data_IF_780005746763
#
_entry.id   IF_780005746763
#
_cell.length_a   1.000
_cell.length_b   1.000
_cell.length_c   1.000
_cell.angle_alpha   90.00
_cell.angle_beta   90.00
_cell.angle_gamma   90.00
#
_symmetry.space_group_name_H-M   'P 1'
#
loop_
_entity.id
_entity.type
_entity.pdbx_description
1 polymer ?
#
# COMPACT_ATOMS: atom_id res chain seq x y z
N UNK A 1 -16.94 -31.57 -75.07
CA UNK A 1 -16.62 -31.19 -73.99
C UNK A 1 -17.21 -32.04 -72.76
N UNK A 2 -17.88 -33.25 -72.77
CA UNK A 2 -18.15 -34.05 -71.91
C UNK A 2 -17.29 -34.76 -71.19
N UNK A 3 -16.45 -35.39 -72.13
CA UNK A 3 -14.97 -36.39 -71.89
C UNK A 3 -14.52 -35.20 -71.03
N UNK A 4 -13.66 -34.11 -71.48
CA UNK A 4 -12.98 -33.33 -71.03
C UNK A 4 -13.06 -32.84 -69.45
N UNK A 5 -14.44 -32.75 -69.30
CA UNK A 5 -15.48 -32.99 -67.90
C UNK A 5 -15.34 -33.85 -66.84
N UNK A 6 -15.56 -35.34 -67.23
CA UNK A 6 -15.05 -36.39 -67.04
C UNK A 6 -13.54 -36.43 -66.31
N UNK A 7 -12.94 -36.09 -67.30
CA UNK A 7 -11.22 -35.97 -66.95
C UNK A 7 -10.70 -35.43 -66.44
N UNK A 8 -11.51 -34.41 -66.14
CA UNK A 8 -11.27 -33.08 -65.11
C UNK A 8 -11.63 -33.51 -63.29
N UNK A 9 -13.19 -34.03 -63.30
CA UNK A 9 -13.84 -34.46 -62.26
C UNK A 9 -12.52 -35.63 -61.76
N UNK A 10 -12.14 -36.78 -62.44
CA UNK A 10 -11.34 -37.94 -62.34
C UNK A 10 -9.91 -37.49 -61.58
N UNK A 11 -9.54 -36.35 -61.99
CA UNK A 11 -8.37 -35.94 -61.72
C UNK A 11 -8.60 -35.35 -60.35
N UNK A 12 -9.82 -34.49 -60.20
CA UNK A 12 -10.57 -33.59 -59.01
C UNK A 12 -10.26 -34.27 -57.73
N UNK A 13 -11.04 -35.49 -58.04
CA UNK A 13 -11.52 -36.44 -57.23
C UNK A 13 -9.81 -37.27 -56.63
N UNK A 14 -9.26 -37.74 -57.65
CA UNK A 14 -7.54 -37.86 -56.75
C UNK A 14 -6.85 -37.14 -56.10
N UNK A 15 -7.29 -35.61 -56.19
CA UNK A 15 -6.54 -34.73 -55.82
C UNK A 15 -7.19 -34.61 -54.12
N UNK A 16 -8.29 -34.70 -54.44
CA UNK A 16 -8.97 -34.61 -52.90
C UNK A 16 -8.53 -35.21 -51.85
N UNK A 17 -7.85 -36.67 -51.52
CA UNK A 17 -7.00 -36.58 -50.24
C UNK A 17 -5.76 -35.68 -49.90
N UNK A 18 -5.03 -35.15 -50.64
CA UNK A 18 -4.22 -34.29 -50.67
C UNK A 18 -4.53 -32.49 -49.76
N UNK A 19 -5.96 -32.68 -50.84
CA UNK A 19 -6.93 -31.12 -50.08
C UNK A 19 -7.15 -31.10 -48.78
N UNK A 20 -7.64 -32.30 -48.53
CA UNK A 20 -8.08 -33.05 -46.74
C UNK A 20 -6.88 -32.59 -45.64
N UNK A 21 -5.40 -33.44 -46.47
CA UNK A 21 -4.16 -33.24 -45.86
C UNK A 21 -3.64 -32.12 -45.57
N UNK A 22 -4.13 -31.22 -46.28
CA UNK A 22 -3.51 -29.80 -46.60
C UNK A 22 -4.75 -29.12 -45.42
N UNK A 23 -5.69 -29.34 -45.31
CA UNK A 23 -7.17 -28.63 -44.43
C UNK A 23 -6.53 -30.00 -43.39
N UNK A 24 -6.10 -30.91 -42.72
CA UNK A 24 -6.10 -31.13 -42.08
C UNK A 24 -4.77 -30.59 -40.95
N UNK A 25 -3.82 -30.64 -41.52
CA UNK A 25 -2.53 -30.13 -41.05
C UNK A 25 -2.52 -28.64 -40.87
N UNK A 26 -3.28 -27.89 -41.52
CA UNK A 26 -3.30 -26.42 -41.26
C UNK A 26 -4.15 -26.31 -40.13
N UNK A 27 -5.50 -27.28 -40.17
CA UNK A 27 -6.25 -27.16 -38.54
C UNK A 27 -5.44 -27.56 -37.40
N UNK A 28 -4.63 -28.82 -37.46
CA UNK A 28 -3.78 -28.72 -36.58
C UNK A 28 -2.44 -27.69 -36.24
N UNK A 29 -2.09 -27.13 -37.30
CA UNK A 29 -1.54 -25.97 -37.15
C UNK A 29 -1.81 -24.78 -35.94
N UNK A 30 -3.04 -24.50 -36.62
CA UNK A 30 -3.95 -23.38 -36.13
C UNK A 30 -4.26 -23.78 -34.47
N UNK A 31 -4.48 -24.64 -34.45
CA UNK A 31 -5.22 -25.57 -32.92
C UNK A 31 -3.42 -25.24 -32.09
N UNK A 32 -2.73 -25.51 -32.05
CA UNK A 32 -1.22 -25.19 -31.56
C UNK A 32 -1.15 -23.87 -31.39
N UNK A 33 -1.21 -23.55 -32.54
CA UNK A 33 -0.77 -21.46 -32.63
C UNK A 33 -1.37 -21.25 -31.14
N UNK A 34 -2.65 -21.24 -31.75
CA UNK A 34 -4.21 -21.04 -30.86
C UNK A 34 -3.82 -20.93 -29.02
N UNK A 35 -3.16 -22.58 -29.03
CA UNK A 35 -3.12 -22.56 -27.29
C UNK A 35 -1.61 -21.92 -26.89
N UNK A 36 -0.51 -21.75 -27.79
CA UNK A 36 0.62 -21.17 -27.30
C UNK A 36 0.00 -19.52 -27.33
N UNK A 37 -0.56 -19.01 -28.18
CA UNK A 37 -1.46 -17.04 -27.57
C UNK A 37 -1.85 -17.49 -26.45
N UNK A 38 -2.73 -18.16 -26.41
CA UNK A 38 -3.91 -18.33 -25.29
C UNK A 38 -3.09 -18.52 -24.25
N UNK A 39 -1.58 -19.52 -23.99
CA UNK A 39 -1.31 -19.44 -22.70
C UNK A 39 0.30 -18.32 -22.43
N UNK A 40 0.43 -17.56 -23.54
CA UNK A 40 0.94 -16.11 -23.50
C UNK A 40 0.24 -14.83 -22.85
N UNK A 41 -1.12 -15.50 -23.61
CA UNK A 41 -1.89 -14.37 -22.94
C UNK A 41 -2.20 -14.51 -21.26
N UNK A 42 -2.39 -15.73 -20.63
CA UNK A 42 -2.31 -15.88 -19.68
C UNK A 42 -0.99 -15.84 -18.70
N UNK A 43 0.18 -15.96 -18.99
CA UNK A 43 1.47 -15.29 -18.56
C UNK A 43 1.33 -13.82 -17.88
N UNK A 44 0.96 -13.49 -19.47
CA UNK A 44 1.01 -11.78 -19.69
C UNK A 44 -0.65 -11.35 -18.80
N UNK A 45 -1.47 -11.73 -18.55
CA UNK A 45 -2.28 -11.23 -17.86
C UNK A 45 -1.88 -11.55 -16.25
N UNK A 46 -1.30 -12.47 -15.71
CA UNK A 46 -0.79 -12.52 -14.66
C UNK A 46 0.67 -11.53 -13.83
N UNK A 47 1.33 -11.44 -15.50
CA UNK A 47 2.17 -10.97 -14.62
C UNK A 47 1.89 -9.12 -14.97
N UNK A 48 1.04 -8.83 -15.18
CA UNK A 48 0.13 -7.72 -15.20
C UNK A 48 -0.61 -7.34 -13.99
N UNK A 49 -1.18 -8.73 -13.41
CA UNK A 49 -2.30 -8.83 -12.36
C UNK A 49 -1.28 -8.12 -11.04
N UNK A 50 -0.16 -9.27 -11.03
CA UNK A 50 0.55 -9.12 -9.85
C UNK A 50 1.44 -7.90 -10.26
N UNK A 51 1.79 -7.16 -10.81
CA UNK A 51 2.36 -5.82 -11.12
C UNK A 51 1.55 -4.63 -10.61
N UNK A 52 -0.34 -4.94 -10.59
CA UNK A 52 -0.59 -3.90 -10.27
C UNK A 52 -0.90 -3.78 -8.34
N UNK A 53 -1.02 -5.67 -8.30
CA UNK A 53 -0.93 -5.98 -6.33
C UNK A 53 0.30 -4.96 -5.68
N UNK A 54 1.28 -5.69 -6.46
CA UNK A 54 2.39 -4.86 -5.78
C UNK A 54 2.62 -3.55 -5.60
N UNK A 55 1.96 -2.41 -6.50
CA UNK A 55 1.56 -0.99 -6.69
C UNK A 55 1.22 -0.64 -5.86
N UNK A 56 -0.27 -1.73 -5.53
CA UNK A 56 -0.91 -1.28 -4.13
C UNK A 56 -0.17 -1.64 -2.67
N UNK A 57 0.58 -3.19 -2.57
CA UNK A 57 1.57 -2.58 -1.44
C UNK A 57 2.52 -1.58 -1.57
N UNK A 58 2.67 -1.01 -2.40
CA UNK A 58 3.97 0.24 -2.31
C UNK A 58 3.18 1.29 -1.53
N UNK A 59 2.00 1.32 -1.77
CA UNK A 59 1.19 2.88 -1.72
C UNK A 59 0.58 2.83 -0.30
N UNK A 60 0.64 1.31 0.31
CA UNK A 60 -0.28 0.92 1.93
C UNK A 60 0.75 0.98 2.03
N UNK A 61 2.41 0.31 2.45
CA UNK A 61 3.28 1.12 2.78
C UNK A 61 3.51 2.00 3.11
N UNK A 62 3.74 3.14 2.18
CA UNK A 62 4.23 4.09 2.25
C UNK A 62 3.28 5.24 2.78
N UNK A 63 2.22 4.77 3.12
CA UNK A 63 0.66 5.70 3.56
C UNK A 63 0.74 5.08 5.08
N UNK A 64 0.96 3.89 5.89
CA UNK A 64 1.57 3.51 6.71
C UNK A 64 2.50 4.19 7.36
N UNK A 65 3.86 4.42 6.89
CA UNK A 65 5.13 5.23 6.89
C UNK A 65 4.49 6.73 7.62
N UNK A 66 3.51 7.19 6.14
CA UNK A 66 3.66 8.34 5.93
C UNK A 66 2.75 8.80 7.50
N UNK A 67 1.50 8.01 7.83
CA UNK A 67 0.88 8.50 9.76
C UNK A 67 1.83 8.27 10.80
N UNK A 68 2.89 7.73 10.64
CA UNK A 68 3.90 7.63 11.88
C UNK A 68 4.72 9.15 12.10
N UNK A 69 4.90 9.39 10.87
CA UNK A 69 5.77 10.48 10.35
C UNK A 69 4.84 11.64 10.66
N UNK A 70 3.33 11.83 10.15
CA UNK A 70 2.65 12.86 10.34
C UNK A 70 2.08 12.98 12.07
N UNK A 71 1.86 11.74 12.67
CA UNK A 71 1.45 11.48 13.94
C UNK A 71 3.14 12.33 15.02
N UNK A 72 3.99 11.72 14.58
CA UNK A 72 5.43 12.74 15.34
C UNK A 72 5.14 14.22 15.14
N UNK A 73 5.18 14.91 13.84
CA UNK A 73 4.83 15.76 13.43
C UNK A 73 3.69 16.66 14.14
N UNK A 74 2.64 15.82 14.42
CA UNK A 74 1.61 16.79 15.30
C UNK A 74 1.76 16.77 16.12
N UNK A 75 2.38 15.70 16.89
CA UNK A 75 3.11 15.89 18.42
C UNK A 75 4.15 17.05 18.68
N UNK A 76 4.96 17.47 17.64
CA UNK A 76 5.90 18.87 17.87
C UNK A 76 4.68 19.69 17.36
N UNK A 77 4.22 19.53 16.80
CA UNK A 77 3.37 20.95 16.57
C UNK A 77 2.71 21.24 17.99
N UNK A 78 2.14 20.05 18.88
CA UNK A 78 1.78 20.79 20.62
C UNK A 78 2.77 21.80 21.47
N UNK A 79 3.77 21.75 21.23
CA UNK A 79 4.78 23.13 21.60
C UNK A 79 4.19 24.66 20.75
N UNK A 80 4.00 24.55 19.50
CA UNK A 80 3.57 26.04 19.20
C UNK A 80 2.27 26.37 20.26
N UNK A 81 0.99 25.20 20.49
CA UNK A 81 0.26 25.60 21.42
C UNK A 81 0.51 25.93 22.17
N UNK A 82 1.32 25.82 23.36
CA UNK A 82 2.09 26.38 24.57
C UNK A 82 3.03 27.27 24.36
N UNK A 83 3.14 28.13 23.28
CA UNK A 83 3.56 29.14 22.74
C UNK A 83 2.93 29.72 22.45
N UNK A 84 2.10 30.21 22.20
CA UNK A 84 0.93 30.58 21.88
C UNK A 84 -0.20 31.04 23.36
N UNK A 85 0.47 30.73 24.59
CA UNK A 85 -0.41 30.74 25.52
C UNK A 85 0.29 31.78 26.62
N UNK A 86 -0.82 32.60 27.22
CA UNK A 86 -0.38 33.32 28.27
C UNK A 86 -0.24 32.74 29.46
N UNK A 87 0.57 31.52 29.95
CA UNK A 87 1.32 31.18 30.75
C UNK A 87 3.09 31.41 31.26
N UNK A 88 3.11 31.91 32.72
CA UNK A 88 4.44 32.07 32.67
C UNK A 88 5.33 31.01 32.37
N UNK A 89 6.55 31.69 32.42
CA UNK A 89 7.84 30.61 31.70
C UNK A 89 7.88 29.40 32.42
N UNK A 90 7.65 29.73 33.41
CA UNK A 90 8.07 28.13 34.45
C UNK A 90 7.16 27.32 33.78
N UNK A 91 5.94 27.70 34.32
CA UNK A 91 4.46 27.02 33.77
C UNK A 91 4.66 26.24 32.39
N UNK A 92 5.21 26.69 31.33
CA UNK A 92 5.35 26.84 30.02
C UNK A 92 6.56 25.37 30.05
N UNK A 93 7.52 25.80 30.46
CA UNK A 93 8.79 24.89 30.65
C UNK A 93 8.33 23.59 30.94
N UNK A 94 7.44 23.17 32.59
CA UNK A 94 6.83 21.96 32.67
C UNK A 94 6.28 21.23 31.87
N UNK A 95 5.31 22.06 30.90
CA UNK A 95 4.56 21.39 29.31
C UNK A 95 5.06 20.89 28.14
N UNK A 96 6.82 21.97 28.63
CA UNK A 96 7.73 21.17 27.34
C UNK A 96 8.00 20.18 27.09
N UNK A 97 8.67 20.06 28.14
CA UNK A 97 9.26 18.85 28.85
C UNK A 97 8.11 17.60 28.76
N UNK A 98 6.55 17.74 29.50
CA UNK A 98 6.04 16.97 29.43
C UNK A 98 6.25 16.58 27.26
N UNK A 99 5.79 17.04 26.76
CA UNK A 99 6.14 17.29 25.10
C UNK A 99 7.31 16.62 24.34
N UNK A 100 8.21 17.07 25.20
CA UNK A 100 9.53 16.50 24.33
C UNK A 100 9.32 15.00 24.96
N UNK A 101 9.45 14.61 25.97
CA UNK A 101 9.10 12.91 26.13
C UNK A 101 8.18 12.44 25.21
N UNK A 102 6.79 13.16 24.71
CA UNK A 102 6.16 12.88 24.11
C UNK A 102 6.78 12.66 22.84
N UNK A 103 7.49 13.29 22.27
CA UNK A 103 8.23 13.44 20.87
C UNK A 103 9.40 12.31 20.72
N UNK A 104 10.31 12.16 22.51
CA UNK A 104 11.10 10.82 22.01
C UNK A 104 10.90 9.67 22.00
N UNK A 105 9.20 9.42 22.55
CA UNK A 105 8.58 7.78 22.29
C UNK A 105 8.24 7.90 21.12
N UNK A 106 7.58 9.23 20.29
CA UNK A 106 7.56 9.25 18.81
C UNK A 106 8.65 8.88 17.74
N UNK A 107 10.04 9.32 18.38
CA UNK A 107 11.02 9.46 17.41
C UNK A 107 11.14 7.15 17.63
N UNK A 108 10.94 7.21 18.70
CA UNK A 108 10.84 5.41 18.77
C UNK A 108 10.37 4.43 17.82
N UNK A 109 8.96 5.63 17.67
CA UNK A 109 8.14 4.60 16.58
C UNK A 109 8.95 5.26 14.97
N UNK A 110 8.72 6.03 14.91
CA UNK A 110 9.21 6.60 13.32
C UNK A 110 10.94 5.28 13.43
N UNK A 111 11.37 5.17 14.36
CA UNK A 111 12.58 4.37 13.97
C UNK A 111 12.27 2.70 13.62
N UNK A 112 11.52 2.60 14.73
CA UNK A 112 10.54 1.13 14.54
C UNK A 112 9.70 0.95 13.38
N UNK A 113 8.81 1.73 13.02
CA UNK A 113 8.69 1.61 11.47
C UNK A 113 9.22 2.24 10.61
N UNK A 114 10.42 2.98 10.21
CA UNK A 114 11.02 2.69 8.79
C UNK A 114 11.71 1.38 8.57
N UNK A 115 11.98 0.52 9.59
CA UNK A 115 12.29 -1.22 9.91
C UNK A 115 11.76 -1.89 9.03
N UNK A 116 10.56 -1.61 9.53
CA UNK A 116 9.26 -2.26 8.92
C UNK A 116 9.10 -1.57 7.64
N UNK A 117 9.28 -0.70 7.38
CA UNK A 117 8.65 0.01 5.86
C UNK A 117 10.23 -0.61 5.13
N UNK A 118 11.45 -0.54 5.11
CA UNK A 118 12.47 -1.16 5.00
C UNK A 118 12.50 -2.62 4.25
N UNK A 119 12.10 -3.27 5.50
CA UNK A 119 11.82 -5.02 5.34
C UNK A 119 10.68 -5.20 4.40
N UNK A 120 9.68 -4.76 4.72
CA UNK A 120 8.35 -4.75 3.69
C UNK A 120 8.56 -4.38 2.34
N UNK A 121 9.41 -3.15 1.63
CA UNK A 121 9.63 -3.03 0.74
C UNK A 121 10.38 -3.81 -0.15
N UNK A 122 11.51 -4.48 0.85
CA UNK A 122 12.05 -5.52 -0.11
C UNK A 122 11.46 -6.68 -0.08
N UNK A 123 10.72 -6.94 0.83
CA UNK A 123 10.12 -8.15 0.48
C UNK A 123 8.56 -8.40 -0.76
N UNK A 124 8.17 -7.13 -1.11
CA UNK A 124 7.63 -6.81 -2.17
C UNK A 124 8.23 -6.84 -3.72
N UNK A 125 9.12 -6.09 -3.67
CA UNK A 125 10.46 -6.32 -4.43
C UNK A 125 10.21 -7.98 -5.02
N UNK A 126 10.49 -8.97 -3.66
CA UNK A 126 10.84 -10.17 -4.20
C UNK A 126 9.77 -11.08 -4.69
N UNK A 127 8.45 -10.90 -4.13
CA UNK A 127 7.14 -11.67 -4.70
C UNK A 127 7.08 -11.74 -6.16
N UNK A 128 6.93 -13.44 -6.01
CA UNK A 128 7.00 -13.51 -7.50
C UNK A 128 5.67 -14.13 -8.17
N UNK A 129 4.93 -14.45 -7.17
CA UNK A 129 3.45 -14.93 -7.36
C UNK A 129 2.18 -13.99 -7.01
N UNK A 130 0.84 -14.22 -7.39
CA UNK A 130 -0.14 -13.53 -6.85
C UNK A 130 -0.45 -13.86 -5.54
N UNK A 131 -0.80 -14.66 -4.98
CA UNK A 131 -1.38 -16.09 -4.24
C UNK A 131 -0.39 -14.71 -2.77
N UNK A 132 0.82 -14.84 -2.70
CA UNK A 132 1.59 -14.44 -1.86
C UNK A 132 1.56 -12.59 -1.80
N UNK A 133 0.97 -12.07 -3.17
CA UNK A 133 0.97 -10.80 -3.11
C UNK A 133 -0.33 -10.38 -2.57
N UNK A 134 -1.48 -11.17 -2.61
CA UNK A 134 -2.70 -10.87 -2.02
C UNK A 134 -2.85 -11.30 -0.02
N UNK A 135 -2.05 -12.32 0.06
CA UNK A 135 -1.77 -12.79 1.23
C UNK A 135 -1.26 -11.09 2.04
N UNK A 136 0.22 -10.84 1.18
CA UNK A 136 0.66 -9.93 2.22
C UNK A 136 0.23 -8.02 1.75
N UNK A 137 -1.10 -8.50 0.92
CA UNK A 137 -1.67 -6.71 1.13
C UNK A 137 -2.89 -7.48 2.24
N UNK A 138 -3.41 -7.97 2.32
CA UNK A 138 -4.30 -8.71 3.29
C UNK A 138 -3.52 -8.44 4.55
N UNK A 139 -2.74 -8.54 4.93
CA UNK A 139 -1.50 -8.23 6.70
C UNK A 139 -1.68 -6.84 6.35
N UNK A 140 -0.63 -5.89 5.25
CA UNK A 140 -0.38 -4.55 5.47
C UNK A 140 -1.66 -3.57 5.03
N UNK A 141 -2.76 -4.32 4.88
CA UNK A 141 -4.18 -3.17 5.29
C UNK A 141 -4.43 -3.75 6.87
N UNK A 142 -4.48 -4.80 7.08
CA UNK A 142 -4.49 -4.90 8.83
C UNK A 142 -3.64 -4.12 9.63
N UNK A 143 -1.97 -4.10 9.27
CA UNK A 143 -1.25 -3.30 9.82
C UNK A 143 -1.63 -1.72 9.90
N UNK A 144 -2.10 -1.32 8.49
CA UNK A 144 -2.41 0.18 8.67
C UNK A 144 -3.81 0.47 9.29
N UNK A 145 -4.41 -0.09 9.09
CA UNK A 145 -5.60 -0.05 10.20
C UNK A 145 -5.61 -0.27 11.75
N UNK A 146 -4.61 -1.12 12.47
CA UNK A 146 -4.22 -1.05 13.53
C UNK A 146 -3.31 0.71 13.86
N UNK A 147 -2.34 0.55 12.99
CA UNK A 147 -2.00 1.35 13.23
C UNK A 147 -2.22 2.86 13.34
N UNK A 148 -3.82 3.18 11.98
CA UNK A 148 -4.24 4.24 12.17
C UNK A 148 -5.08 4.24 13.46
N UNK A 149 -5.80 3.70 14.10
CA UNK A 149 -6.52 3.77 14.95
C UNK A 149 -5.47 3.92 16.24
N UNK A 150 -4.25 3.57 16.47
CA UNK A 150 -3.59 3.32 17.54
C UNK A 150 -2.64 4.95 17.69
N UNK A 151 -2.43 5.81 16.47
CA UNK A 151 -2.06 6.98 16.19
C UNK A 151 -3.03 7.84 16.52
N UNK A 152 -4.14 7.91 16.06
CA UNK A 152 -5.69 8.37 16.22
C UNK A 152 -6.00 8.77 17.47
N UNK A 153 -6.00 7.74 18.44
CA UNK A 153 -6.03 7.82 19.87
C UNK A 153 -4.84 8.25 20.64
N UNK A 154 -3.73 8.21 20.32
CA UNK A 154 -2.51 8.68 21.17
C UNK A 154 -2.56 10.11 20.53
N UNK A 155 -2.88 10.71 19.14
CA UNK A 155 -2.81 11.83 19.08
C UNK A 155 -4.32 12.69 19.94
N UNK A 156 -5.68 12.08 19.80
CA UNK A 156 -6.13 12.59 21.28
C UNK A 156 -5.89 12.73 22.21
N UNK A 157 -5.25 11.79 22.84
CA UNK A 157 -5.02 11.58 23.96
C UNK A 157 -3.61 12.45 24.65
N UNK A 158 -2.50 12.86 23.28
CA UNK A 158 -1.78 13.75 23.63
C UNK A 158 -2.18 15.31 23.99
N UNK A 159 -2.78 15.65 22.93
CA UNK A 159 -3.94 16.77 22.39
C UNK A 159 -4.32 17.26 23.65
N UNK A 160 -5.48 16.26 24.44
CA UNK A 160 -5.89 16.54 25.54
C UNK A 160 -5.40 17.13 27.13
N UNK A 161 -4.06 15.92 27.19
CA UNK A 161 -3.52 16.00 28.13
C UNK A 161 -2.58 17.31 28.05
N UNK A 162 -1.95 17.90 27.19
CA UNK A 162 -1.27 18.49 27.10
C UNK A 162 -2.86 19.92 27.67
N UNK A 163 -3.27 20.29 26.47
CA UNK A 163 -4.59 21.39 26.97
C UNK A 163 -4.70 21.33 28.38
N UNK A 164 -4.76 19.98 29.15
CA UNK A 164 -5.71 19.81 30.68
C UNK A 164 -4.44 20.83 31.29
N UNK A 165 -3.05 20.10 31.06
CA UNK A 165 -2.32 20.73 32.00
C UNK A 165 -2.26 22.41 31.55
N UNK A 166 -1.82 22.74 31.10
CA UNK A 166 -2.18 24.36 30.48
C UNK A 166 -3.38 25.46 31.06
N UNK A 167 -4.57 24.27 31.05
CA UNK A 167 -5.74 24.65 32.07
C UNK A 167 -5.44 25.07 32.72
N UNK A 168 -5.18 24.22 33.87
CA UNK A 168 -4.96 23.61 35.30
C UNK A 168 -3.68 24.71 35.80
N UNK A 169 -2.39 24.95 35.06
CA UNK A 169 -1.91 26.19 35.28
C UNK A 169 -2.49 27.28 35.01
N UNK A 170 -3.13 27.38 33.98
CA UNK A 170 -3.71 28.79 34.23
C UNK A 170 -4.66 29.27 35.09
N UNK A 171 -5.23 28.22 35.45
CA UNK A 171 -6.64 28.27 37.01
C UNK A 171 -5.50 28.85 38.47
N UNK A 172 -4.63 27.78 37.95
CA UNK A 172 -3.38 27.83 39.43
C UNK A 172 -2.82 29.24 39.61
N UNK A 173 -2.55 30.01 38.34
CA UNK A 173 -1.97 31.53 38.43
C UNK A 173 -2.88 32.73 38.52
N UNK A 174 -4.53 32.18 38.04
CA UNK A 174 -5.41 32.83 38.23
C UNK A 174 -5.87 33.22 40.28
N UNK A 175 -5.34 31.78 40.67
CA UNK A 175 -5.53 31.74 42.75
C UNK A 175 -4.44 32.60 43.51
N UNK A 176 -3.58 32.47 42.55
CA UNK A 176 -2.07 33.04 42.98
C UNK A 176 -1.95 34.74 43.30
N UNK A 177 -2.76 34.96 42.38
CA UNK A 177 -3.34 36.85 41.81
C UNK A 177 -4.54 36.87 43.07
N UNK A 178 -5.06 35.96 43.41
CA UNK A 178 -5.96 36.62 44.32
C UNK A 178 -5.45 36.47 45.66
N UNK A 179 -4.49 36.18 45.95
CA UNK A 179 -3.95 35.77 47.50
C UNK A 179 -2.84 37.34 47.70
N UNK A 180 -2.56 37.96 46.72
CA UNK A 180 -1.17 39.29 47.34
C UNK A 180 -2.51 40.20 46.81
#
# INVERSE_FOLDING_TARGET
MIGYLEKFLLILSAFQPLITFFIGCAAVYISVKTYKNARLSREHEELVQLSKIKRDLYIIITRYFSNVLTHRYNTSSLTELVFNSDLDPEDMENILAFIEELIDSDNKRVKKSEVIYEKKIKYIKEISNINDALEELYHLEGLLIQSDALLASLHEKNTFSVKLMMKTEAIKAKYRTNED
#
